data_IF_255440906192
#
_entry.id   IF_255440906192
#
_cell.length_a   1.000
_cell.length_b   1.000
_cell.length_c   1.000
_cell.angle_alpha   90.00
_cell.angle_beta   90.00
_cell.angle_gamma   90.00
#
_symmetry.space_group_name_H-M   'P 1'
#
loop_
_entity.id
_entity.type
_entity.pdbx_description
1 polymer ?
#
# COMPACT_ATOMS: atom_id res chain seq x y z
N UNK A 1 27.62 -79.33 -8.43
CA UNK A 1 26.29 -78.37 -8.17
C UNK A 1 27.17 -77.97 -6.67
N UNK A 2 27.38 -76.35 -6.87
CA UNK A 2 28.04 -75.59 -5.83
C UNK A 2 26.68 -74.76 -5.73
N UNK A 3 26.80 -74.72 -4.39
CA UNK A 3 25.82 -73.50 -3.79
C UNK A 3 26.65 -72.66 -3.46
N UNK A 4 26.16 -70.75 -3.43
CA UNK A 4 26.96 -70.00 -2.16
C UNK A 4 26.10 -68.81 -2.09
N UNK A 5 25.50 -68.37 -1.22
CA UNK A 5 24.79 -67.26 -0.94
C UNK A 5 25.24 -65.72 -1.31
N UNK A 6 24.36 -64.53 -1.87
CA UNK A 6 25.04 -63.63 -1.72
C UNK A 6 23.78 -62.34 -1.74
N UNK A 7 23.24 -62.24 -0.79
CA UNK A 7 22.97 -61.21 0.06
C UNK A 7 22.61 -59.76 -0.99
N UNK A 8 21.55 -59.20 -0.98
CA UNK A 8 20.87 -57.53 -1.04
C UNK A 8 21.45 -56.62 -2.13
N UNK A 9 20.99 -56.32 -2.86
CA UNK A 9 21.34 -55.13 -3.60
C UNK A 9 20.53 -53.34 -2.81
N UNK A 10 21.74 -52.61 -3.04
CA UNK A 10 20.88 -51.48 -2.78
C UNK A 10 21.73 -50.74 -4.00
N UNK A 11 20.73 -49.54 -4.37
CA UNK A 11 20.65 -48.32 -5.28
C UNK A 11 22.73 -47.51 -5.17
N UNK A 12 23.15 -47.28 -6.22
CA UNK A 12 24.02 -46.71 -6.15
C UNK A 12 24.14 -45.53 -5.55
N UNK A 13 24.91 -45.20 -5.17
CA UNK A 13 25.44 -43.82 -4.44
C UNK A 13 25.77 -42.90 -5.70
N UNK A 14 25.38 -42.19 -6.37
CA UNK A 14 26.01 -41.15 -6.93
C UNK A 14 26.55 -40.09 -6.59
N UNK A 15 28.18 -40.09 -6.67
CA UNK A 15 29.12 -39.67 -6.15
C UNK A 15 28.75 -38.15 -6.81
N UNK A 16 28.37 -37.25 -6.25
CA UNK A 16 28.64 -35.57 -6.87
C UNK A 16 30.09 -35.60 -6.54
N UNK A 17 30.70 -35.29 -8.17
CA UNK A 17 32.17 -34.58 -8.38
C UNK A 17 32.18 -33.36 -7.69
N UNK A 18 32.73 -33.49 -6.80
CA UNK A 18 32.96 -31.91 -6.11
C UNK A 18 34.78 -31.46 -6.67
N UNK A 19 34.46 -31.13 -8.24
CA UNK A 19 35.75 -30.56 -8.43
C UNK A 19 35.44 -29.48 -9.45
N UNK A 20 35.88 -27.99 -8.33
CA UNK A 20 36.62 -26.95 -9.11
C UNK A 20 36.66 -25.57 -8.52
N UNK A 21 37.01 -25.20 -7.67
CA UNK A 21 37.16 -24.28 -7.29
C UNK A 21 37.53 -22.85 -8.70
N UNK A 22 36.32 -22.09 -8.90
CA UNK A 22 36.56 -21.51 -9.71
C UNK A 22 36.23 -19.70 -8.83
N UNK A 23 37.16 -19.20 -8.95
CA UNK A 23 37.16 -17.60 -8.42
C UNK A 23 36.32 -17.00 -9.00
N UNK A 24 34.94 -17.01 -9.21
CA UNK A 24 34.38 -16.15 -9.83
C UNK A 24 33.50 -14.98 -9.25
N UNK A 25 34.73 -14.40 -9.44
CA UNK A 25 35.06 -12.66 -8.88
C UNK A 25 34.19 -11.58 -10.49
N UNK A 26 33.67 -12.36 -11.28
CA UNK A 26 32.67 -11.73 -12.40
C UNK A 26 31.37 -11.12 -11.82
N UNK A 27 31.29 -9.80 -12.21
CA UNK A 27 30.37 -9.00 -11.05
C UNK A 27 29.10 -8.87 -11.94
N UNK A 28 28.28 -9.87 -11.60
CA UNK A 28 26.72 -10.14 -11.91
C UNK A 28 26.37 -8.73 -12.89
N UNK A 29 26.47 -8.88 -14.42
CA UNK A 29 26.01 -7.72 -15.04
C UNK A 29 24.66 -7.93 -16.00
N UNK A 30 23.94 -6.96 -16.29
CA UNK A 30 22.81 -7.49 -17.00
C UNK A 30 23.49 -7.89 -18.52
N UNK A 31 22.59 -8.37 -19.31
CA UNK A 31 23.25 -8.29 -20.49
C UNK A 31 22.92 -7.46 -21.40
N UNK A 32 23.52 -7.06 -22.48
CA UNK A 32 23.30 -6.31 -23.64
C UNK A 32 22.12 -5.54 -23.79
N UNK A 33 21.15 -6.56 -23.85
CA UNK A 33 19.75 -6.64 -24.81
C UNK A 33 19.02 -6.28 -23.33
N UNK A 34 19.40 -6.69 -22.27
CA UNK A 34 18.49 -6.18 -21.21
C UNK A 34 18.84 -4.91 -20.26
N UNK A 35 19.98 -4.33 -20.72
CA UNK A 35 20.45 -3.24 -20.36
C UNK A 35 20.28 -1.91 -21.27
N UNK A 36 20.05 -2.66 -22.49
CA UNK A 36 19.25 -1.69 -23.45
C UNK A 36 18.36 -1.38 -23.66
N UNK A 37 17.22 -2.27 -23.42
CA UNK A 37 15.56 -2.00 -22.83
C UNK A 37 15.53 -1.68 -21.59
N UNK A 38 16.59 -1.68 -20.31
CA UNK A 38 16.23 -0.78 -19.11
C UNK A 38 16.90 0.59 -19.40
N UNK A 39 17.92 0.80 -19.88
CA UNK A 39 18.23 2.70 -20.60
C UNK A 39 16.60 3.17 -21.37
N UNK A 40 16.22 2.52 -22.69
CA UNK A 40 15.00 3.01 -23.35
C UNK A 40 13.97 3.19 -22.20
N UNK A 41 13.44 2.67 -21.10
CA UNK A 41 12.70 2.25 -20.25
C UNK A 41 12.87 3.82 -19.27
N UNK A 42 13.70 3.77 -18.90
CA UNK A 42 14.81 5.11 -17.90
C UNK A 42 14.33 6.52 -18.73
N UNK A 43 14.44 6.43 -20.30
CA UNK A 43 14.86 7.53 -21.19
C UNK A 43 13.24 8.16 -21.13
N UNK A 44 12.32 6.81 -21.17
CA UNK A 44 10.39 7.63 -21.41
C UNK A 44 10.00 7.79 -20.15
N UNK A 45 10.59 7.41 -18.69
CA UNK A 45 10.26 7.69 -17.37
C UNK A 45 10.54 9.61 -17.71
N UNK A 46 11.86 9.55 -17.89
CA UNK A 46 12.34 10.69 -18.14
C UNK A 46 11.73 11.79 -18.42
N UNK A 47 11.34 11.70 -19.59
CA UNK A 47 10.26 12.09 -20.88
C UNK A 47 9.36 12.61 -20.32
N UNK A 48 8.16 11.63 -19.90
CA UNK A 48 6.89 11.62 -19.15
C UNK A 48 6.98 12.46 -17.82
N UNK A 49 7.99 12.44 -17.14
CA UNK A 49 8.56 13.22 -15.92
C UNK A 49 8.21 14.87 -15.88
N UNK A 50 9.25 15.08 -17.54
CA UNK A 50 9.43 16.68 -18.00
C UNK A 50 8.34 16.80 -19.12
N UNK A 51 7.41 16.24 -19.21
CA UNK A 51 6.52 16.73 -19.62
C UNK A 51 4.73 16.72 -19.14
N UNK A 52 5.20 16.51 -17.85
CA UNK A 52 3.86 16.73 -16.75
C UNK A 52 3.90 18.27 -16.38
N UNK A 53 2.83 19.62 -17.09
CA UNK A 53 3.34 20.40 -16.34
C UNK A 53 2.73 20.76 -14.91
N UNK A 54 3.18 21.65 -14.20
CA UNK A 54 3.15 21.85 -12.47
C UNK A 54 1.28 22.61 -13.20
N UNK A 55 0.77 21.74 -12.28
CA UNK A 55 -0.92 22.51 -12.21
C UNK A 55 -1.42 23.93 -11.92
N UNK A 56 -1.59 24.85 -12.85
CA UNK A 56 -0.97 26.01 -12.98
C UNK A 56 -2.21 26.38 -14.57
N UNK A 57 -3.54 26.92 -14.42
CA UNK A 57 -4.26 27.55 -15.21
C UNK A 57 -5.21 27.00 -16.49
N UNK A 58 -6.25 26.24 -16.34
CA UNK A 58 -7.38 26.61 -16.82
C UNK A 58 -7.26 26.18 -18.03
N UNK A 59 -7.90 25.10 -18.45
CA UNK A 59 -9.15 24.92 -19.89
C UNK A 59 -10.71 25.23 -19.14
N UNK A 60 -11.50 25.40 -19.64
CA UNK A 60 -13.13 25.17 -19.16
C UNK A 60 -13.90 24.41 -20.14
N UNK A 61 -13.48 23.11 -18.96
CA UNK A 61 -14.40 22.10 -19.72
C UNK A 61 -15.53 21.70 -18.17
N UNK A 62 -16.65 21.65 -18.65
CA UNK A 62 -18.02 21.28 -17.64
C UNK A 62 -17.32 19.52 -17.35
N UNK A 63 -16.52 19.56 -16.21
CA UNK A 63 -16.55 17.93 -15.61
C UNK A 63 -16.37 17.99 -14.35
N UNK A 64 -17.17 18.67 -13.42
CA UNK A 64 -16.48 19.43 -11.82
C UNK A 64 -16.25 18.28 -11.21
N UNK A 65 -16.78 16.80 -11.63
CA UNK A 65 -16.98 15.76 -10.42
C UNK A 65 -15.79 14.36 -10.68
N UNK A 66 -14.83 14.69 -12.05
CA UNK A 66 -13.70 13.57 -11.99
C UNK A 66 -12.52 14.11 -11.15
N UNK A 67 -12.38 14.01 -9.66
CA UNK A 67 -11.15 13.82 -9.07
C UNK A 67 -10.03 12.93 -9.69
N UNK A 68 -8.92 13.85 -10.24
CA UNK A 68 -8.28 13.77 -10.64
C UNK A 68 -7.05 12.67 -10.20
N UNK A 69 -7.35 11.13 -10.02
CA UNK A 69 -6.52 10.34 -9.43
C UNK A 69 -4.93 10.38 -9.77
N UNK A 70 -4.49 10.35 -8.10
CA UNK A 70 -3.10 10.21 -8.36
C UNK A 70 -2.61 8.99 -8.80
N UNK A 71 -1.95 8.62 -9.63
CA UNK A 71 -1.55 8.27 -10.62
C UNK A 71 -1.12 6.76 -9.61
N UNK A 72 -0.82 5.33 -9.77
CA UNK A 72 -0.28 4.44 -9.17
C UNK A 72 1.25 4.69 -9.18
N UNK A 73 1.48 4.39 -7.69
CA UNK A 73 3.27 3.94 -8.22
C UNK A 73 3.54 2.85 -7.28
N UNK A 74 3.70 1.90 -7.71
CA UNK A 74 4.35 0.70 -7.40
C UNK A 74 5.43 0.35 -6.71
N UNK A 75 6.01 1.63 -6.41
CA UNK A 75 7.54 1.44 -5.10
C UNK A 75 6.59 1.48 -4.07
N UNK A 76 5.70 2.33 -3.91
CA UNK A 76 4.85 2.38 -3.09
C UNK A 76 3.97 1.51 -2.64
N UNK A 77 3.46 0.42 -3.40
CA UNK A 77 2.40 -0.44 -3.06
C UNK A 77 1.29 -0.06 -3.11
N UNK A 78 0.95 1.35 -4.21
CA UNK A 78 -0.23 2.05 -3.94
C UNK A 78 -1.09 1.28 -5.52
N UNK A 79 -2.07 0.40 -4.99
CA UNK A 79 -3.30 -0.05 -5.63
C UNK A 79 -4.65 0.31 -5.60
N UNK A 80 -5.09 1.04 -6.63
CA UNK A 80 -6.56 1.42 -6.56
C UNK A 80 -7.26 0.50 -7.00
N UNK A 81 -8.87 1.12 -5.99
CA UNK A 81 -9.48 -0.04 -5.44
C UNK A 81 -10.36 0.41 -7.10
N UNK A 82 -11.20 -0.65 -7.55
CA UNK A 82 -12.34 -0.24 -8.75
C UNK A 82 -13.30 0.69 -8.05
N UNK A 83 -13.88 1.78 -9.04
CA UNK A 83 -14.91 2.93 -8.18
C UNK A 83 -16.27 1.95 -7.53
N UNK A 84 -16.57 0.36 -7.68
CA UNK A 84 -17.33 0.13 -7.09
C UNK A 84 -16.97 -0.60 -5.27
N UNK A 85 -15.81 -0.95 -5.33
CA UNK A 85 -15.32 -1.26 -3.85
C UNK A 85 -15.09 -0.26 -3.25
N UNK A 86 -14.38 1.31 -3.74
CA UNK A 86 -14.32 2.26 -3.15
C UNK A 86 -15.83 2.78 -2.85
N UNK A 87 -16.74 2.98 -3.41
CA UNK A 87 -18.24 3.46 -3.11
C UNK A 87 -18.44 2.40 -1.91
N UNK A 88 -18.22 0.84 -2.15
CA UNK A 88 -19.12 -0.23 -0.68
C UNK A 88 -18.31 0.15 0.45
N UNK A 89 -16.67 0.57 0.49
CA UNK A 89 -16.23 0.86 1.32
C UNK A 89 -16.88 2.47 2.13
N UNK A 90 -16.77 3.36 1.52
CA UNK A 90 -17.48 4.72 1.76
C UNK A 90 -18.55 4.62 2.20
N UNK A 91 -19.76 3.95 1.70
CA UNK A 91 -20.78 3.65 1.90
C UNK A 91 -20.88 2.83 3.57
N UNK A 92 -20.37 1.98 4.14
CA UNK A 92 -19.83 1.12 5.43
C UNK A 92 -19.39 2.28 6.17
N UNK A 93 -18.32 2.86 6.03
CA UNK A 93 -18.01 4.23 6.53
C UNK A 93 -19.22 4.93 7.06
N UNK A 94 -19.53 5.54 6.54
CA UNK A 94 -21.51 6.10 6.35
C UNK A 94 -22.01 5.70 7.18
N UNK A 95 -22.25 4.41 7.28
CA UNK A 95 -23.36 3.67 7.96
C UNK A 95 -22.94 3.12 9.47
N UNK A 96 -21.26 2.95 9.54
CA UNK A 96 -20.53 3.06 11.06
C UNK A 96 -20.75 4.13 11.48
N UNK A 97 -20.85 5.31 10.86
CA UNK A 97 -20.78 6.69 11.64
C UNK A 97 -21.92 6.83 12.00
N UNK A 98 -22.91 6.87 11.08
CA UNK A 98 -24.56 7.03 11.72
C UNK A 98 -24.92 6.42 13.05
N UNK A 99 -24.10 4.66 13.21
CA UNK A 99 -24.46 4.20 14.48
C UNK A 99 -23.83 4.76 15.64
N UNK A 100 -22.61 5.59 15.65
CA UNK A 100 -21.82 6.14 16.47
C UNK A 100 -22.39 7.47 17.19
N UNK A 101 -22.83 7.66 18.31
CA UNK A 101 -22.96 9.04 18.92
C UNK A 101 -22.34 9.85 18.76
N UNK A 102 -22.93 11.21 18.79
CA UNK A 102 -22.47 12.62 17.81
C UNK A 102 -22.06 13.53 18.50
N UNK A 103 -20.81 13.16 18.33
CA UNK A 103 -19.74 14.56 18.58
C UNK A 103 -18.55 14.13 17.92
N UNK A 104 -18.06 14.60 17.17
CA UNK A 104 -16.60 15.17 17.08
C UNK A 104 -15.80 14.23 16.34
N UNK A 105 -14.78 14.24 15.24
CA UNK A 105 -13.95 13.62 15.23
C UNK A 105 -14.20 12.22 14.71
N UNK A 106 -14.56 11.90 13.09
CA UNK A 106 -14.14 11.00 12.74
C UNK A 106 -13.01 11.23 11.29
N UNK A 107 -11.91 9.76 11.53
CA UNK A 107 -11.04 10.20 10.61
C UNK A 107 -10.59 8.88 10.08
N UNK A 108 -11.29 8.05 9.16
CA UNK A 108 -10.55 7.24 8.18
C UNK A 108 -9.20 7.70 7.49
N UNK A 109 -8.11 6.60 8.48
CA UNK A 109 -6.95 6.08 7.85
C UNK A 109 -7.49 5.55 6.79
N UNK A 110 -6.82 4.84 5.70
CA UNK A 110 -7.16 4.40 3.93
C UNK A 110 -7.84 5.31 3.19
N UNK A 111 -6.83 5.35 2.18
CA UNK A 111 -7.32 5.62 0.77
C UNK A 111 -8.05 6.96 0.64
N UNK A 112 -6.84 7.59 -0.42
CA UNK A 112 -7.56 8.76 -1.33
C UNK A 112 -9.13 8.46 -1.59
N UNK A 113 -9.26 7.45 -2.62
CA UNK A 113 -10.99 7.27 -2.55
C UNK A 113 -11.87 7.25 -1.89
N UNK A 114 -11.56 6.37 -0.68
CA UNK A 114 -12.96 6.30 0.69
C UNK A 114 -13.07 7.59 1.11
N UNK A 115 -11.46 8.28 1.31
CA UNK A 115 -11.84 9.69 2.13
C UNK A 115 -12.47 10.63 1.39
N UNK A 116 -12.40 10.76 -0.08
CA UNK A 116 -13.38 11.67 -0.98
C UNK A 116 -14.67 11.52 -1.21
N UNK A 117 -15.06 10.12 -1.27
CA UNK A 117 -16.20 9.55 -1.64
C UNK A 117 -17.21 9.46 -0.42
N UNK A 118 -16.47 9.53 0.78
CA UNK A 118 -17.52 9.25 2.18
C UNK A 118 -17.79 10.96 2.44
N UNK A 119 -16.73 11.85 2.15
CA UNK A 119 -17.31 13.40 2.26
C UNK A 119 -18.30 13.70 1.30
N UNK A 120 -18.16 13.30 -0.09
CA UNK A 120 -19.24 13.60 -0.56
C UNK A 120 -20.33 12.92 -0.56
N UNK A 121 -20.74 12.10 0.43
CA UNK A 121 -21.90 11.86 0.62
C UNK A 121 -22.76 11.78 1.99
N UNK A 122 -21.41 12.19 3.02
CA UNK A 122 -21.89 13.30 4.02
C UNK A 122 -20.87 14.12 4.24
N UNK A 123 -21.06 15.30 4.13
CA UNK A 123 -20.11 16.66 4.88
C UNK A 123 -19.65 16.73 5.81
N UNK A 124 -20.89 16.06 7.02
CA UNK A 124 -20.42 16.74 7.99
C UNK A 124 -19.70 15.54 8.87
N UNK A 125 -18.59 14.54 7.97
CA UNK A 125 -17.58 13.52 8.56
C UNK A 125 -16.48 14.79 8.20
N UNK A 126 -15.54 14.59 8.82
CA UNK A 126 -14.62 14.98 9.41
C UNK A 126 -13.53 13.70 9.09
N UNK A 127 -12.44 13.88 8.03
CA UNK A 127 -12.15 12.78 7.39
C UNK A 127 -10.11 13.30 7.25
N UNK A 128 -9.09 12.66 7.56
CA UNK A 128 -7.53 12.81 7.86
C UNK A 128 -6.80 11.48 7.24
N UNK A 129 -6.57 12.12 5.99
CA UNK A 129 -6.02 11.10 5.15
C UNK A 129 -4.31 11.24 5.31
N UNK A 130 -4.08 10.10 6.09
CA UNK A 130 -2.43 9.50 6.30
C UNK A 130 -1.45 8.80 5.00
N UNK A 131 -0.93 9.67 4.65
CA UNK A 131 -0.17 8.66 2.97
C UNK A 131 2.05 8.97 3.08
N UNK A 132 1.64 8.25 2.64
CA UNK A 132 3.85 8.59 2.67
C UNK A 132 3.47 9.38 1.42
N UNK A 133 2.47 9.38 0.43
CA UNK A 133 2.84 9.69 -1.01
C UNK A 133 2.24 11.85 -0.96
N UNK A 134 3.45 12.00 -0.87
CA UNK A 134 3.46 13.59 -0.47
C UNK A 134 2.88 14.46 -2.20
N UNK A 135 2.14 13.30 -3.36
CA UNK A 135 1.11 14.09 -3.95
C UNK A 135 -0.20 14.47 -3.08
N UNK A 136 -0.54 14.16 -2.39
CA UNK A 136 -1.57 14.23 -1.47
C UNK A 136 -1.70 15.26 -0.32
N UNK A 137 -0.59 15.83 -0.36
CA UNK A 137 -0.27 17.52 0.04
C UNK A 137 -1.17 18.56 -0.28
N UNK A 138 -1.53 17.78 -1.74
CA UNK A 138 -2.44 19.34 -2.46
C UNK A 138 -3.98 19.89 -1.61
N UNK A 139 -4.31 18.19 -0.12
CA UNK A 139 -5.55 18.14 0.93
C UNK A 139 -5.21 19.35 1.45
N UNK A 140 -4.03 19.62 1.50
CA UNK A 140 -4.37 20.65 2.69
C UNK A 140 -4.28 20.31 3.97
N UNK A 141 -4.99 20.37 5.05
CA UNK A 141 -5.24 20.03 6.69
C UNK A 141 -5.93 18.68 6.80
N UNK A 142 -6.38 18.25 5.37
CA UNK A 142 -7.30 16.99 5.39
C UNK A 142 -5.99 15.82 5.62
N UNK A 143 -5.16 16.42 4.75
CA UNK A 143 -3.42 15.46 4.50
C UNK A 143 -2.56 15.60 6.13
N UNK A 144 -2.13 14.44 6.54
CA UNK A 144 -0.97 14.53 7.30
C UNK A 144 0.16 13.40 6.67
N UNK A 145 1.42 13.49 6.65
CA UNK A 145 2.35 12.69 6.23
C UNK A 145 3.15 11.42 6.99
N UNK A 146 2.67 10.46 6.52
CA UNK A 146 2.97 9.27 7.39
C UNK A 146 3.40 7.78 6.69
N UNK A 147 4.74 7.70 7.95
CA UNK A 147 5.23 6.44 7.28
C UNK A 147 5.08 5.70 7.89
N UNK A 148 4.74 4.57 7.85
CA UNK A 148 4.26 3.08 8.61
C UNK A 148 5.66 2.55 9.76
N UNK A 149 6.76 2.88 8.70
CA UNK A 149 7.98 3.02 9.77
C UNK A 149 8.58 3.66 10.95
N UNK A 150 7.60 4.77 11.04
CA UNK A 150 7.59 5.65 12.37
C UNK A 150 6.34 5.60 12.44
N UNK A 151 5.41 4.93 12.87
CA UNK A 151 4.33 4.14 13.48
C UNK A 151 3.82 6.03 14.55
N UNK A 152 4.60 6.26 15.37
CA UNK A 152 4.63 7.41 16.65
C UNK A 152 4.73 8.72 16.07
N UNK A 153 5.37 8.80 14.94
CA UNK A 153 5.45 10.82 14.32
C UNK A 153 4.35 10.90 13.59
N UNK A 154 3.43 11.22 14.58
CA UNK A 154 2.41 11.07 14.02
C UNK A 154 2.03 13.06 15.08
N UNK A 155 1.30 13.61 14.25
CA UNK A 155 0.92 15.01 15.39
C UNK A 155 0.31 15.11 16.47
N UNK A 156 0.33 15.10 17.74
CA UNK A 156 -0.05 15.01 18.64
C UNK A 156 -1.70 15.48 19.16
N UNK A 157 -1.76 16.17 17.91
CA UNK A 157 -3.10 16.50 17.78
C UNK A 157 -4.20 15.33 17.26
N UNK A 158 -3.94 14.54 16.41
CA UNK A 158 -4.53 13.31 16.16
C UNK A 158 -4.59 11.90 17.29
N UNK A 159 -3.60 12.16 18.51
CA UNK A 159 -3.75 10.93 19.22
C UNK A 159 -5.34 10.83 19.80
N UNK A 160 -5.77 9.36 19.85
CA UNK A 160 -7.07 9.68 20.70
C UNK A 160 -7.63 10.21 20.15
N UNK A 161 -8.39 10.63 18.52
CA UNK A 161 -9.11 11.34 17.89
C UNK A 161 -10.08 10.78 17.68
N UNK A 162 -9.75 9.57 16.85
CA UNK A 162 -10.86 8.82 15.85
C UNK A 162 -11.24 7.38 16.61
N UNK A 163 -12.45 7.33 16.32
CA UNK A 163 -13.70 6.51 16.59
C UNK A 163 -13.78 5.58 15.33
N UNK A 164 -13.33 5.52 13.91
CA UNK A 164 -13.57 4.82 12.95
C UNK A 164 -12.22 4.75 12.59
N UNK A 165 -11.43 4.17 11.98
CA UNK A 165 -9.92 3.51 11.66
C UNK A 165 -10.24 2.86 10.05
N UNK A 166 -9.86 3.49 9.11
CA UNK A 166 -9.70 2.27 8.16
C UNK A 166 -8.51 2.11 7.42
N UNK A 167 -7.78 1.07 7.70
CA UNK A 167 -6.19 0.46 7.15
C UNK A 167 -6.76 -0.66 5.76
N UNK A 168 -5.55 0.06 5.02
CA UNK A 168 -5.20 -0.26 4.09
C UNK A 168 -3.98 -1.02 3.47
N UNK A 169 -3.27 -1.49 4.66
CA UNK A 169 -1.90 -1.36 5.03
C UNK A 169 -0.86 -1.87 3.27
N UNK A 170 -0.09 -1.25 3.38
CA UNK A 170 1.04 -1.69 1.59
C UNK A 170 0.98 -2.96 1.76
N UNK A 171 1.58 -4.02 2.72
CA UNK A 171 1.77 -5.11 3.11
C UNK A 171 1.02 -6.13 4.08
N UNK A 172 0.69 -7.67 4.02
CA UNK A 172 0.10 -7.77 4.40
C UNK A 172 0.90 -8.36 5.58
N UNK A 173 2.53 -8.42 5.51
CA UNK A 173 3.60 -9.05 6.56
C UNK A 173 3.45 -8.47 7.95
N UNK A 174 3.99 -9.59 9.06
CA UNK A 174 3.45 -9.44 9.96
C UNK A 174 4.21 -8.25 10.59
N UNK A 175 5.50 -7.56 10.52
CA UNK A 175 6.09 -6.10 10.81
C UNK A 175 5.34 -5.67 10.28
N UNK A 176 4.42 -5.36 9.11
CA UNK A 176 4.14 -4.13 8.66
C UNK A 176 2.57 -3.83 9.43
N UNK A 177 2.03 -5.09 9.73
CA UNK A 177 0.47 -5.11 10.86
C UNK A 177 0.70 -4.81 11.45
N UNK A 178 2.36 -4.92 12.52
CA UNK A 178 2.30 -4.71 14.06
C UNK A 178 2.58 -3.03 14.00
N UNK A 179 3.49 -2.21 13.04
CA UNK A 179 3.31 -1.28 13.02
C UNK A 179 2.16 -0.51 12.22
N UNK A 180 1.20 -1.11 11.75
CA UNK A 180 0.07 -0.41 11.64
C UNK A 180 -0.94 -0.41 12.63
N UNK A 181 -0.55 -1.52 13.56
CA UNK A 181 -1.47 -1.69 14.71
C UNK A 181 -1.06 -0.65 15.99
N UNK A 182 -0.03 0.00 15.99
CA UNK A 182 0.72 0.32 16.73
C UNK A 182 0.06 2.54 16.40
N UNK A 183 0.00 2.57 15.04
CA UNK A 183 -0.36 4.06 14.68
C UNK A 183 -1.98 3.52 15.17
N UNK A 184 -2.93 2.30 14.80
CA UNK A 184 -4.14 2.43 15.25
C UNK A 184 -4.53 2.36 16.43
N UNK A 185 -3.06 2.09 17.28
CA UNK A 185 -3.76 2.43 19.09
C UNK A 185 -3.45 4.15 19.30
N UNK A 186 -2.20 4.47 18.67
CA UNK A 186 -2.36 5.79 19.16
C UNK A 186 -3.38 6.81 18.45
N UNK A 187 -4.28 6.65 17.01
CA UNK A 187 -5.18 7.48 16.67
C UNK A 187 -6.75 7.04 17.48
N UNK A 188 -6.44 5.71 17.44
CA UNK A 188 -7.95 5.22 18.52
C UNK A 188 -8.32 6.12 19.66
N UNK A 189 -9.50 6.17 19.21
CA UNK A 189 -10.58 6.61 20.62
C UNK A 189 -10.31 5.85 21.80
N UNK A 190 -10.04 6.08 23.18
CA UNK A 190 -10.03 4.45 24.04
C UNK A 190 -11.43 4.23 24.64
N UNK A 191 -11.87 5.13 23.90
CA UNK A 191 -13.75 4.57 23.80
C UNK A 191 -14.32 4.35 22.50
N UNK A 192 -14.92 3.28 22.40
CA UNK A 192 -15.85 3.01 21.55
C UNK A 192 -15.21 3.10 19.30
N UNK A 193 -13.95 2.85 19.90
CA UNK A 193 -13.24 2.42 18.46
C UNK A 193 -13.22 1.25 17.31
N UNK A 194 -14.20 2.07 15.91
CA UNK A 194 -13.94 0.83 15.34
C UNK A 194 -12.49 0.42 14.04
N UNK A 195 -12.61 -0.31 13.31
CA UNK A 195 -11.45 -0.51 12.89
C UNK A 195 -11.72 -1.56 11.60
N UNK A 196 -11.60 -1.37 10.71
CA UNK A 196 -12.06 -1.27 9.24
C UNK A 196 -11.11 -1.64 8.52
N UNK A 197 -10.26 -3.08 8.85
CA UNK A 197 -8.98 -3.34 7.97
C UNK A 197 -8.88 -4.13 6.68
N UNK A 198 -8.67 -3.35 5.64
CA UNK A 198 -9.07 -3.46 4.26
C UNK A 198 -7.77 -4.34 3.70
N UNK A 199 -8.38 -5.93 3.06
CA UNK A 199 -7.33 -6.96 2.82
C UNK A 199 -7.55 -7.45 1.72
N UNK A 200 -6.84 -7.84 1.01
CA UNK A 200 -6.95 -8.84 -0.33
C UNK A 200 -7.22 -10.56 0.05
N UNK A 201 -7.95 -11.48 -0.61
CA UNK A 201 -7.87 -12.58 -0.23
C UNK A 201 -6.47 -13.19 -0.67
N UNK A 202 -6.15 -14.31 0.26
CA UNK A 202 -4.81 -14.76 0.12
C UNK A 202 -4.95 -16.07 -1.15
N UNK A 203 -4.20 -15.55 -2.33
CA UNK A 203 -4.56 -16.22 -3.29
C UNK A 203 -3.74 -17.92 -2.91
N UNK A 204 -4.61 -18.98 -2.41
CA UNK A 204 -4.08 -20.29 -2.58
C UNK A 204 -3.08 -20.85 -3.19
#
# INVERSE_FOLDING_TARGET
>A
MEGEDELRKPNGCVSAQLDRDVEDDDPLVLSSQALAALQEFLADQNRTAASTPPPSSLDGGDDSNKVELVTEDWRLSQFWYEPETAETVAEEVVTLSEDSQPAESLASLALLFTCISSQKKDPSLQVQLLEYDMRFERYGSEFTFYDYNEPEELPLGLKHCFHIIVADPPYLSKECLERVAQTVSFLASPVDSLLLLLTGDVQR
#
